data_IF_817716785765
#
_entry.id   IF_817716785765
#
_cell.length_a   1.000
_cell.length_b   1.000
_cell.length_c   1.000
_cell.angle_alpha   90.00
_cell.angle_beta   90.00
_cell.angle_gamma   90.00
#
_symmetry.space_group_name_H-M   'P 1'
#
loop_
_entity.id
_entity.type
_entity.pdbx_description
1 polymer ?
#
# COMPACT_ATOMS: atom_id res chain seq x y z
N UNK A 1 20.20 68.89 -7.03
CA UNK A 1 21.14 69.11 -5.84
C UNK A 1 20.51 68.32 -4.58
N UNK A 2 21.02 67.23 -4.64
CA UNK A 2 20.95 66.75 -2.56
C UNK A 2 21.62 65.46 -2.29
N UNK A 3 22.56 65.70 -1.81
CA UNK A 3 23.48 64.78 -1.08
C UNK A 3 22.92 63.54 0.08
N UNK A 4 23.37 62.41 -0.17
CA UNK A 4 23.09 61.34 1.05
C UNK A 4 23.62 60.19 0.56
N UNK A 5 24.78 59.28 0.42
CA UNK A 5 25.67 59.21 2.06
C UNK A 5 25.84 57.83 2.15
N UNK A 6 27.30 57.54 2.20
CA UNK A 6 27.82 56.21 2.13
C UNK A 6 27.75 55.70 3.87
N UNK A 7 27.23 54.30 3.45
CA UNK A 7 28.01 53.35 4.99
C UNK A 7 28.90 52.08 4.33
N UNK A 8 30.04 51.81 4.61
CA UNK A 8 30.82 50.67 4.55
C UNK A 8 30.18 49.69 5.24
N UNK A 9 29.66 48.01 5.13
CA UNK A 9 30.18 47.18 6.02
C UNK A 9 31.31 46.35 6.33
N UNK A 10 32.08 46.06 6.27
CA UNK A 10 33.40 45.01 6.07
C UNK A 10 32.93 43.72 5.88
N UNK A 11 33.71 43.04 5.36
CA UNK A 11 33.41 41.73 5.36
C UNK A 11 34.48 40.71 6.11
N UNK A 12 34.14 40.26 7.03
CA UNK A 12 35.55 39.39 8.12
C UNK A 12 35.45 38.02 7.59
N UNK A 13 36.59 37.50 7.00
CA UNK A 13 36.65 35.82 6.79
C UNK A 13 37.00 35.24 7.97
N UNK A 14 36.62 34.32 8.22
CA UNK A 14 37.14 33.25 9.66
C UNK A 14 37.82 31.77 8.37
N UNK A 15 39.21 31.80 8.76
CA UNK A 15 39.95 30.68 8.50
C UNK A 15 39.89 29.89 9.36
N UNK A 16 39.45 28.26 9.44
CA UNK A 16 39.67 27.38 10.33
C UNK A 16 40.46 26.49 10.04
N UNK A 17 41.64 26.09 10.58
CA UNK A 17 42.78 25.04 10.20
C UNK A 17 42.34 23.96 10.31
N UNK A 18 43.23 23.05 9.64
CA UNK A 18 42.80 21.64 9.80
C UNK A 18 44.19 20.97 10.81
N UNK A 19 43.53 20.65 11.86
CA UNK A 19 44.73 19.83 12.61
C UNK A 19 44.68 18.45 12.50
N UNK A 20 45.08 17.38 12.05
CA UNK A 20 45.49 16.14 11.68
C UNK A 20 46.51 15.58 13.13
N UNK A 21 45.80 14.88 14.08
CA UNK A 21 46.51 13.54 14.85
C UNK A 21 46.54 12.51 14.69
N UNK A 22 47.87 12.22 13.94
CA UNK A 22 47.85 10.45 13.83
C UNK A 22 48.37 9.61 15.05
N UNK A 23 47.91 8.57 15.53
CA UNK A 23 48.78 7.69 16.48
C UNK A 23 48.62 6.04 15.93
N UNK A 24 49.37 5.52 15.50
CA UNK A 24 50.08 3.92 15.96
C UNK A 24 49.92 4.09 17.15
N UNK A 25 49.63 2.60 17.45
CA UNK A 25 50.25 0.94 17.11
C UNK A 25 49.84 0.02 18.12
N UNK A 26 50.19 -1.13 17.07
CA UNK A 26 50.53 -2.66 17.44
C UNK A 26 49.52 -3.31 18.33
N UNK A 27 49.05 -4.31 17.87
CA UNK A 27 49.54 -5.81 18.35
C UNK A 27 49.77 -6.31 19.69
N UNK A 28 48.41 -7.25 19.91
CA UNK A 28 49.01 -8.59 20.86
C UNK A 28 48.27 -9.71 20.79
N UNK A 29 49.02 -10.91 20.75
CA UNK A 29 48.47 -12.12 20.23
C UNK A 29 48.09 -13.26 21.23
N UNK A 30 47.03 -14.28 20.29
CA UNK A 30 46.72 -15.64 20.49
C UNK A 30 46.07 -16.07 22.12
N UNK A 31 45.46 -16.71 22.81
CA UNK A 31 45.57 -18.29 22.52
C UNK A 31 43.94 -19.26 22.64
N UNK A 32 43.73 -20.23 22.73
CA UNK A 32 42.76 -21.39 22.57
C UNK A 32 42.11 -21.91 23.28
N UNK A 33 40.44 -22.22 23.54
CA UNK A 33 39.54 -22.84 22.28
C UNK A 33 38.27 -22.64 22.13
N UNK A 34 37.34 -24.10 22.68
CA UNK A 34 36.01 -24.13 22.03
C UNK A 34 35.19 -24.31 23.06
N UNK A 35 34.06 -24.04 22.95
CA UNK A 35 32.75 -24.43 23.72
C UNK A 35 31.51 -22.81 23.86
N UNK A 36 30.59 -23.22 23.17
CA UNK A 36 29.27 -22.49 23.49
C UNK A 36 28.41 -21.87 22.41
N UNK A 37 27.02 -22.71 22.86
CA UNK A 37 26.24 -22.60 22.11
C UNK A 37 25.65 -20.76 21.43
N UNK A 38 26.26 -20.83 20.00
CA UNK A 38 26.00 -19.11 19.62
C UNK A 38 24.49 -19.29 19.54
N UNK A 39 23.28 -19.30 19.84
CA UNK A 39 22.07 -18.42 19.79
C UNK A 39 22.55 -17.49 18.69
N UNK A 40 21.44 -17.18 17.65
CA UNK A 40 21.63 -16.49 16.63
C UNK A 40 21.21 -14.95 17.46
N UNK A 41 22.51 -13.87 17.59
CA UNK A 41 21.97 -12.63 17.87
C UNK A 41 20.78 -11.98 16.98
N UNK A 42 19.64 -11.69 17.83
CA UNK A 42 18.99 -10.99 16.96
C UNK A 42 19.48 -9.51 17.14
N UNK A 43 19.67 -9.42 15.83
CA UNK A 43 20.23 -7.67 15.24
C UNK A 43 19.44 -6.83 15.18
N UNK A 44 19.18 -6.53 16.48
CA UNK A 44 18.43 -5.68 17.17
C UNK A 44 18.95 -4.22 16.86
N UNK A 45 18.76 -3.69 16.02
CA UNK A 45 19.43 -2.44 15.40
C UNK A 45 18.48 -1.16 16.62
N UNK A 46 19.33 -0.22 16.80
CA UNK A 46 19.32 0.44 17.70
C UNK A 46 17.92 1.87 17.95
N UNK A 47 16.78 1.08 17.54
CA UNK A 47 16.07 2.24 16.67
C UNK A 47 14.33 1.18 17.04
N UNK A 48 13.01 1.82 18.18
CA UNK A 48 12.49 1.46 18.49
C UNK A 48 11.67 0.92 17.64
N UNK A 49 10.90 -0.41 16.93
CA UNK A 49 10.26 -0.87 16.55
C UNK A 49 8.93 -0.50 15.92
N UNK A 50 8.49 -0.02 15.19
CA UNK A 50 7.14 0.87 14.26
C UNK A 50 6.00 0.40 15.62
N UNK A 51 6.18 -1.40 15.51
CA UNK A 51 4.93 -1.77 16.36
C UNK A 51 5.53 -1.23 17.56
N UNK A 52 6.10 -0.82 18.35
CA UNK A 52 6.46 -0.05 19.87
C UNK A 52 5.67 1.16 19.71
N UNK A 53 6.13 2.09 18.90
CA UNK A 53 5.85 3.41 18.45
C UNK A 53 4.71 2.90 18.30
N UNK A 54 3.55 2.58 17.43
CA UNK A 54 2.22 2.49 17.52
C UNK A 54 1.69 1.86 19.02
N UNK A 55 1.78 0.79 19.18
CA UNK A 55 1.58 0.80 20.88
C UNK A 55 1.54 2.29 22.18
N UNK A 56 2.72 2.88 22.26
CA UNK A 56 3.28 3.30 23.03
C UNK A 56 2.13 4.96 22.58
N UNK A 57 2.12 4.85 21.17
CA UNK A 57 0.93 6.31 20.61
C UNK A 57 -0.67 6.04 20.81
N UNK A 58 -1.14 4.56 21.06
CA UNK A 58 -2.02 3.96 21.26
C UNK A 58 -2.97 4.30 19.84
N UNK A 59 -2.46 4.68 18.64
CA UNK A 59 -2.77 4.58 17.32
C UNK A 59 -2.30 4.33 16.19
N UNK A 60 -2.62 3.63 15.20
CA UNK A 60 -1.84 3.67 13.81
C UNK A 60 -2.10 4.72 12.72
N UNK A 61 -1.14 4.96 12.12
CA UNK A 61 -1.24 6.39 11.30
C UNK A 61 -1.28 5.25 9.82
N UNK A 62 -2.20 5.62 9.19
CA UNK A 62 -2.21 4.85 7.81
C UNK A 62 -2.44 5.49 6.74
N UNK A 63 -1.33 5.31 5.82
CA UNK A 63 -1.27 6.61 4.35
C UNK A 63 -2.04 5.93 3.39
N UNK A 64 -3.27 6.25 2.95
CA UNK A 64 -4.34 6.05 2.25
C UNK A 64 -4.59 6.99 0.81
N UNK A 65 -5.58 6.89 -0.47
CA UNK A 65 -5.29 8.09 -1.12
C UNK A 65 -6.72 8.65 -0.74
N UNK A 66 -7.57 8.12 -0.40
CA UNK A 66 -8.98 9.06 0.06
C UNK A 66 -9.43 9.04 -1.16
N UNK A 67 -9.30 8.99 -2.21
CA UNK A 67 -10.14 9.28 -3.49
C UNK A 67 -10.60 8.08 -4.18
N UNK A 68 -10.47 7.11 -3.68
CA UNK A 68 -10.79 6.26 -4.84
C UNK A 68 -11.89 4.88 -4.44
N UNK A 69 -12.71 5.11 -4.73
CA UNK A 69 -14.72 4.65 -4.17
C UNK A 69 -14.01 3.00 -4.24
N UNK A 70 -14.47 2.20 -2.89
CA UNK A 70 -14.25 0.79 -2.86
C UNK A 70 -12.69 0.73 -2.63
N UNK A 71 -11.92 1.11 -2.57
CA UNK A 71 -10.26 1.26 -2.23
C UNK A 71 -10.09 1.96 -1.24
N UNK A 72 -9.86 3.44 -1.08
CA UNK A 72 -10.15 3.95 0.18
C UNK A 72 -10.17 5.34 -0.51
N UNK A 73 -11.43 5.66 0.49
CA UNK A 73 -12.55 6.82 -0.38
C UNK A 73 -12.88 6.95 1.30
N UNK A 74 -12.03 9.10 1.22
CA UNK A 74 -13.23 9.36 2.49
C UNK A 74 -14.48 10.42 2.07
N UNK A 75 -15.41 10.38 2.82
CA UNK A 75 -16.86 10.73 2.10
C UNK A 75 -16.80 12.18 3.00
N UNK A 76 -17.61 12.98 2.36
CA UNK A 76 -17.91 14.53 2.64
C UNK A 76 -17.86 14.89 4.47
N UNK A 77 -18.58 13.83 4.90
CA UNK A 77 -18.60 13.25 6.50
C UNK A 77 -17.05 13.05 7.22
N UNK A 78 -16.18 12.83 6.67
CA UNK A 78 -14.96 12.60 7.17
C UNK A 78 -14.46 11.11 7.53
N UNK A 79 -15.88 9.85 7.16
CA UNK A 79 -15.67 8.82 7.02
C UNK A 79 -14.95 8.26 5.88
N UNK A 80 -13.73 7.40 6.43
CA UNK A 80 -13.27 6.30 5.82
C UNK A 80 -13.81 5.07 5.23
N UNK A 81 -13.69 4.36 4.45
CA UNK A 81 -14.44 3.60 3.74
C UNK A 81 -13.43 2.84 2.28
N UNK A 82 -13.32 1.35 2.26
CA UNK A 82 -13.27 0.91 1.05
C UNK A 82 -12.00 -0.28 1.34
N UNK A 83 -11.17 -1.32 0.71
CA UNK A 83 -10.70 -2.10 1.03
C UNK A 83 -9.92 -1.89 1.89
N UNK A 84 -8.63 -0.78 1.09
CA UNK A 84 -7.13 -0.33 1.69
C UNK A 84 -7.54 0.29 3.58
N UNK A 85 -8.72 0.38 3.77
CA UNK A 85 -8.91 1.02 4.81
C UNK A 85 -9.74 0.27 5.66
N UNK A 86 -10.25 -0.74 5.31
CA UNK A 86 -10.60 -2.36 5.63
C UNK A 86 -9.12 -3.50 6.66
N UNK A 87 -8.04 -3.12 5.81
CA UNK A 87 -6.96 -3.47 5.61
C UNK A 87 -5.99 -2.85 7.12
N UNK A 88 -5.85 -1.26 6.66
CA UNK A 88 -5.26 -0.79 7.78
C UNK A 88 -6.21 -0.83 8.69
N UNK A 89 -8.11 -0.81 9.05
CA UNK A 89 -8.11 -1.43 10.51
C UNK A 89 -7.90 -2.11 11.14
N UNK A 90 -7.89 -3.75 10.33
CA UNK A 90 -7.33 -5.23 10.45
C UNK A 90 -6.66 -4.74 11.59
N UNK A 91 -5.26 -4.22 10.72
CA UNK A 91 -3.93 -4.26 11.10
C UNK A 91 -4.17 -3.28 12.91
N UNK A 92 -4.63 -2.47 12.90
CA UNK A 92 -5.43 -1.66 14.39
C UNK A 92 -6.26 -2.49 15.36
N UNK A 93 -7.05 -3.65 14.78
CA UNK A 93 -7.45 -4.41 15.62
C UNK A 93 -6.51 -5.18 16.18
N UNK A 94 -5.56 -5.83 15.23
CA UNK A 94 -4.77 -6.86 16.01
C UNK A 94 -3.11 -6.43 16.20
N UNK A 95 -3.11 -5.01 16.18
CA UNK A 95 -2.10 -4.59 17.34
C UNK A 95 -2.51 -3.89 18.68
N UNK A 96 -3.62 -3.34 18.34
CA UNK A 96 -4.17 -2.15 19.93
C UNK A 96 -5.60 -2.91 20.48
N UNK A 97 -6.60 -3.87 19.78
CA UNK A 97 -8.02 -4.42 20.15
C UNK A 97 -9.21 -3.35 19.42
N UNK A 98 -8.69 -2.41 18.75
CA UNK A 98 -9.71 -1.69 18.60
C UNK A 98 -9.59 -1.45 16.77
N UNK A 99 -10.45 -1.18 16.36
CA UNK A 99 -10.86 -0.87 14.49
C UNK A 99 -10.77 0.80 14.56
N UNK A 100 -10.56 1.29 15.19
CA UNK A 100 -10.91 2.87 15.08
C UNK A 100 -9.97 3.69 15.78
N UNK A 101 -8.76 2.77 16.55
CA UNK A 101 -7.69 3.32 16.81
C UNK A 101 -6.35 3.79 15.41
N UNK A 102 -7.08 4.42 14.79
CA UNK A 102 -6.20 4.46 13.71
C UNK A 102 -6.73 5.80 12.84
N UNK A 103 -5.61 6.61 12.43
CA UNK A 103 -5.68 7.84 11.81
C UNK A 103 -5.33 7.22 10.30
N UNK A 104 -6.20 8.11 9.36
CA UNK A 104 -5.77 7.93 8.07
C UNK A 104 -5.13 9.72 7.60
N UNK A 105 -4.14 9.28 6.48
CA UNK A 105 -3.26 10.46 5.56
C UNK A 105 -3.83 10.13 4.39
N UNK A 106 -4.62 11.32 3.79
CA UNK A 106 -3.97 10.85 2.08
C UNK A 106 -3.08 11.08 1.53
N UNK A 107 -2.56 10.66 1.04
CA UNK A 107 -1.69 10.77 0.14
C UNK A 107 -1.39 10.58 -1.24
N UNK A 108 -0.78 11.66 -1.86
CA UNK A 108 -0.57 11.60 -3.66
C UNK A 108 0.44 10.20 -4.07
N UNK A 109 0.30 10.16 -4.76
CA UNK A 109 1.24 9.12 -5.85
C UNK A 109 2.82 9.13 -5.98
N UNK A 110 3.20 10.69 -5.52
CA UNK A 110 4.80 10.79 -5.51
C UNK A 110 5.03 11.52 -3.95
N UNK A 111 4.31 11.87 -3.21
CA UNK A 111 4.60 11.80 -1.78
C UNK A 111 4.25 10.83 -0.87
N UNK A 112 4.18 9.67 -1.22
CA UNK A 112 3.67 8.63 -0.56
C UNK A 112 4.43 7.26 0.47
N UNK A 113 5.85 7.46 -0.70
CA UNK A 113 7.40 6.71 -0.18
C UNK A 113 7.62 7.51 0.55
N UNK A 114 7.67 8.88 0.77
CA UNK A 114 8.36 9.84 1.50
C UNK A 114 8.14 9.72 2.61
N UNK A 115 6.71 9.84 2.58
CA UNK A 115 5.71 10.37 3.73
C UNK A 115 6.27 8.55 4.87
N UNK A 116 6.18 7.41 4.02
CA UNK A 116 6.01 6.37 5.02
C UNK A 116 7.70 5.89 5.29
N UNK A 117 8.74 6.49 4.54
CA UNK A 117 10.18 6.55 5.24
C UNK A 117 10.33 7.59 5.78
N UNK A 118 9.86 9.17 5.69
CA UNK A 118 9.83 9.73 6.61
C UNK A 118 9.40 8.99 8.31
N UNK A 119 8.62 8.00 8.53
CA UNK A 119 7.88 7.83 9.46
C UNK A 119 6.51 8.51 9.53
N UNK A 120 6.19 9.17 9.24
CA UNK A 120 4.72 10.17 8.96
C UNK A 120 3.43 9.59 9.04
N UNK A 121 3.78 8.17 8.49
CA UNK A 121 2.81 7.14 8.32
C UNK A 121 3.63 6.06 8.45
N UNK A 122 2.67 4.84 9.05
CA UNK A 122 3.48 3.13 9.99
C UNK A 122 3.61 2.28 8.85
N UNK A 123 2.25 2.67 7.76
CA UNK A 123 2.06 1.93 6.68
C UNK A 123 1.29 2.59 5.86
N UNK A 124 1.41 2.09 4.49
CA UNK A 124 0.49 2.42 3.18
C UNK A 124 -0.66 1.10 2.98
N UNK A 125 -1.61 1.67 3.28
CA UNK A 125 -2.61 0.49 2.19
C UNK A 125 -2.97 1.54 1.00
N UNK A 126 -2.44 1.76 -0.09
CA UNK A 126 -2.94 2.72 -1.13
C UNK A 126 -2.63 2.71 -2.11
N UNK A 127 -3.40 1.12 -2.73
CA UNK A 127 -3.68 0.81 -4.24
C UNK A 127 -1.88 0.69 -4.71
N UNK A 128 -0.65 -0.13 -4.29
CA UNK A 128 0.07 -0.08 -4.54
C UNK A 128 1.15 -1.12 -5.28
N UNK A 129 1.41 -0.80 -6.40
CA UNK A 129 1.99 -2.44 -7.01
C UNK A 129 3.13 -2.74 -6.48
N UNK A 130 3.60 -4.01 -6.01
CA UNK A 130 4.66 -4.62 -6.04
C UNK A 130 5.71 -4.46 -7.23
N UNK A 131 6.79 -3.57 -7.28
CA UNK A 131 7.33 -3.94 -8.32
C UNK A 131 9.33 -3.98 -7.78
N UNK A 132 9.94 -4.14 -8.54
CA UNK A 132 11.29 -4.85 -8.43
C UNK A 132 12.34 -3.43 -7.32
N UNK A 133 11.98 -2.31 -8.33
CA UNK A 133 12.54 -1.01 -8.00
C UNK A 133 12.19 -0.52 -6.84
N UNK A 134 11.20 -0.45 -6.18
CA UNK A 134 9.86 0.06 -4.92
C UNK A 134 10.80 -1.25 -4.14
N UNK A 135 11.06 -2.32 -4.25
CA UNK A 135 11.67 -3.12 -3.52
C UNK A 135 12.78 -2.78 -2.57
N UNK A 136 13.75 -3.22 -3.45
CA UNK A 136 15.00 -2.38 -3.81
C UNK A 136 15.12 -1.74 -3.28
N UNK A 137 14.96 -0.44 -4.73
CA UNK A 137 15.81 0.93 -4.80
C UNK A 137 14.93 1.70 -3.80
N UNK A 138 13.92 1.40 -3.81
CA UNK A 138 13.05 2.84 -2.91
C UNK A 138 13.41 2.14 -1.38
N UNK A 139 13.62 1.04 -0.95
CA UNK A 139 13.40 0.71 0.49
C UNK A 139 12.34 0.68 0.69
N UNK A 140 11.15 -0.63 -0.08
CA UNK A 140 9.85 -0.61 0.94
C UNK A 140 9.77 -2.10 0.79
N UNK A 141 8.87 -2.68 1.90
CA UNK A 141 8.60 -3.75 2.03
C UNK A 141 7.26 -4.22 1.85
N UNK A 142 7.21 -5.44 0.91
CA UNK A 142 5.72 -5.41 0.55
C UNK A 142 4.92 -6.72 1.04
N UNK A 143 3.61 -5.66 2.14
CA UNK A 143 2.99 -7.24 2.72
C UNK A 143 1.93 -7.94 1.33
N UNK A 144 1.01 -9.07 1.36
CA UNK A 144 0.69 -10.06 0.56
C UNK A 144 -0.45 -9.02 -0.58
N UNK A 145 -0.39 -9.61 -1.68
CA UNK A 145 -1.26 -8.87 -2.17
C UNK A 145 -2.70 -8.93 -2.25
N UNK A 146 -3.45 -8.00 -1.84
CA UNK A 146 -4.59 -7.57 -1.61
C UNK A 146 -5.29 -7.90 -2.49
N UNK A 147 -4.57 -6.72 -3.92
CA UNK A 147 -5.87 -7.01 -5.07
C UNK A 147 -4.77 -7.51 -6.34
N UNK A 148 -4.85 -8.18 -6.94
CA UNK A 148 -4.32 -8.11 -8.15
C UNK A 148 -5.70 -7.45 -9.29
N UNK A 149 -4.85 -6.56 -10.17
CA UNK A 149 -5.18 -5.98 -11.45
C UNK A 149 -4.24 -5.97 -12.35
N UNK A 150 -4.52 -5.08 -13.07
CA UNK A 150 -3.23 -4.56 -14.79
C UNK A 150 -3.87 -3.40 -15.34
N UNK A 151 -3.16 -2.25 -15.59
CA UNK A 151 -3.63 -1.30 -16.46
C UNK A 151 -4.29 -1.30 -17.21
N UNK A 152 -5.50 -0.51 -17.54
CA UNK A 152 -6.18 -0.44 -18.56
C UNK A 152 -5.96 1.13 -19.24
N UNK A 153 -7.23 1.76 -20.20
CA UNK A 153 -7.62 2.77 -21.03
C UNK A 153 -9.22 2.74 -20.62
N UNK A 154 -9.65 4.05 -20.27
CA UNK A 154 -10.79 5.16 -20.36
C UNK A 154 -11.02 5.86 -21.31
N UNK A 155 -11.96 5.56 -22.21
CA UNK A 155 -12.36 6.42 -22.98
C UNK A 155 -13.92 7.23 -23.23
N UNK A 156 -14.20 7.80 -23.57
CA UNK A 156 -15.24 8.21 -23.92
C UNK A 156 -16.05 7.49 -24.95
N UNK A 157 -17.24 7.36 -24.58
CA UNK A 157 -18.12 5.96 -25.68
C UNK A 157 -18.16 6.66 -27.16
N UNK A 158 -18.34 8.07 -27.28
CA UNK A 158 -18.44 8.39 -28.51
C UNK A 158 -17.24 8.54 -29.34
N UNK A 159 -16.32 8.39 -28.68
CA UNK A 159 -14.98 8.95 -29.29
C UNK A 159 -14.03 8.52 -30.59
N UNK A 160 -15.02 7.06 -30.94
CA UNK A 160 -14.01 6.09 -31.80
C UNK A 160 -13.26 5.07 -31.38
N UNK A 161 -12.88 5.45 -30.30
CA UNK A 161 -11.53 4.62 -29.99
C UNK A 161 -12.23 3.24 -29.12
N UNK A 162 -11.48 2.29 -29.48
CA UNK A 162 -11.48 0.89 -29.56
C UNK A 162 -10.22 0.00 -29.42
N UNK A 163 -9.01 0.84 -29.35
CA UNK A 163 -7.93 -0.13 -29.37
C UNK A 163 -6.88 1.03 -29.22
N UNK A 164 -5.49 0.37 -28.63
CA UNK A 164 -4.16 1.40 -28.20
C UNK A 164 -3.96 2.14 -29.70
N UNK A 165 -4.04 1.44 -30.66
CA UNK A 165 -3.40 1.85 -32.13
C UNK A 165 -4.54 3.15 -32.68
N UNK A 166 -5.86 3.47 -32.08
CA UNK A 166 -6.57 4.57 -32.29
C UNK A 166 -6.05 6.28 -31.55
N UNK A 167 -5.14 5.88 -30.63
CA UNK A 167 -4.36 6.96 -29.84
C UNK A 167 -3.00 7.58 -30.61
N UNK A 168 -3.20 7.07 -31.97
CA UNK A 168 -1.89 8.12 -33.45
C UNK A 168 -2.53 9.17 -32.96
N UNK A 169 -1.60 9.97 -32.58
CA UNK A 169 -1.47 11.52 -32.29
C UNK A 169 -2.47 12.02 -31.62
N UNK A 170 -2.97 11.29 -30.78
CA UNK A 170 -4.10 11.80 -29.33
C UNK A 170 -3.03 12.12 -27.74
N UNK A 171 -3.68 12.58 -27.26
CA UNK A 171 -3.57 12.91 -25.70
C UNK A 171 -3.97 12.19 -24.81
N UNK A 172 -3.12 11.47 -24.00
CA UNK A 172 -3.44 10.37 -22.76
C UNK A 172 -3.14 11.42 -21.02
N UNK A 173 -4.30 11.29 -20.62
CA UNK A 173 -4.45 11.69 -19.60
C UNK A 173 -3.39 10.45 -18.12
N UNK A 174 -2.47 10.88 -17.14
CA UNK A 174 -1.96 10.08 -16.42
C UNK A 174 -1.54 10.59 -15.38
N UNK A 175 -1.49 10.01 -13.84
CA UNK A 175 -0.90 10.74 -12.94
C UNK A 175 0.52 10.44 -12.74
N UNK A 176 1.41 11.12 -12.20
CA UNK A 176 2.87 11.17 -12.17
C UNK A 176 3.26 10.34 -10.87
N UNK A 177 4.50 9.73 -11.38
CA UNK A 177 4.94 8.64 -10.30
C UNK A 177 4.75 7.53 -9.76
N UNK A 178 3.68 6.80 -11.26
CA UNK A 178 2.68 5.67 -11.35
C UNK A 178 3.77 5.01 -12.02
N UNK A 179 3.60 3.58 -11.66
CA UNK A 179 3.83 2.38 -13.01
C UNK A 179 2.73 2.76 -14.24
N UNK A 180 1.66 2.95 -13.94
CA UNK A 180 1.21 3.88 -14.93
C UNK A 180 1.93 4.43 -16.60
N UNK A 181 2.36 5.57 -15.86
CA UNK A 181 3.18 6.52 -16.74
C UNK A 181 4.06 5.69 -17.25
N UNK A 182 4.91 4.99 -16.98
CA UNK A 182 5.83 4.48 -17.35
C UNK A 182 5.69 2.99 -18.31
N UNK A 183 4.77 2.26 -17.49
CA UNK A 183 3.98 1.44 -18.52
C UNK A 183 2.92 1.61 -20.15
N UNK A 184 2.52 2.96 -19.67
CA UNK A 184 1.87 3.45 -21.02
C UNK A 184 2.96 4.17 -21.94
N UNK A 185 3.97 4.26 -21.58
CA UNK A 185 5.35 4.66 -22.60
C UNK A 185 5.78 3.71 -22.84
N UNK A 186 5.59 2.50 -22.77
CA UNK A 186 6.31 1.44 -22.85
C UNK A 186 5.52 0.49 -23.67
N UNK A 187 4.37 0.66 -23.81
CA UNK A 187 3.45 0.10 -24.09
C UNK A 187 2.67 0.59 -25.67
N UNK A 188 2.54 1.88 -25.85
CA UNK A 188 2.32 2.69 -27.47
C UNK A 188 4.00 2.69 -27.81
N UNK A 189 5.06 2.76 -27.03
CA UNK A 189 6.31 2.40 -27.68
C UNK A 189 6.37 0.85 -28.66
N UNK A 190 6.46 0.42 -27.70
CA UNK A 190 6.54 -1.48 -28.53
C UNK A 190 5.34 -1.63 -29.65
N UNK A 191 4.30 -0.82 -29.78
CA UNK A 191 3.39 -0.52 -30.75
C UNK A 191 3.84 0.21 -31.78
N UNK A 192 5.22 1.37 -31.77
CA UNK A 192 5.27 2.50 -32.79
C UNK A 192 4.23 3.75 -32.63
N UNK A 193 3.25 3.51 -31.94
CA UNK A 193 2.19 4.81 -31.45
C UNK A 193 3.19 5.83 -31.10
N UNK A 194 2.57 7.26 -31.77
CA UNK A 194 3.42 8.32 -31.15
C UNK A 194 1.82 8.85 -30.86
N UNK A 195 1.74 9.31 -29.35
CA UNK A 195 1.05 9.73 -28.59
C UNK A 195 1.43 11.24 -27.71
N UNK A 196 0.58 11.82 -27.18
CA UNK A 196 0.97 12.76 -26.04
C UNK A 196 0.57 12.63 -24.29
N UNK A 197 1.43 12.41 -23.17
CA UNK A 197 1.39 12.19 -22.68
C UNK A 197 0.92 13.12 -21.31
N UNK A 198 0.14 13.59 -21.11
CA UNK A 198 -0.57 14.62 -20.34
C UNK A 198 -0.87 14.31 -18.98
N UNK A 199 0.85 14.57 -18.50
CA UNK A 199 1.19 14.35 -16.64
C UNK A 199 0.01 15.15 -15.46
N UNK A 200 -0.31 14.28 -14.81
CA UNK A 200 -0.90 15.38 -13.69
C UNK A 200 -0.01 14.96 -12.14
N UNK A 201 -0.02 15.57 -11.21
CA UNK A 201 0.67 15.03 -10.00
C UNK A 201 -0.60 14.51 -9.26
N UNK A 202 -1.81 14.94 -9.55
CA UNK A 202 -3.23 14.25 -8.58
C UNK A 202 -3.58 14.05 -9.58
N UNK A 203 -4.74 12.54 -9.02
CA UNK A 203 -6.11 12.44 -9.69
C UNK A 203 -6.74 13.39 -10.22
N UNK A 204 -7.30 14.13 -9.44
CA UNK A 204 -8.85 14.68 -9.75
C UNK A 204 -8.57 15.84 -10.90
N UNK A 205 -7.32 16.81 -10.91
CA UNK A 205 -7.19 17.09 -12.35
C UNK A 205 -6.81 16.59 -13.74
N UNK A 206 -6.62 15.46 -13.37
CA UNK A 206 -6.69 14.37 -14.32
C UNK A 206 -7.54 14.33 -14.95
N UNK A 207 -8.52 13.48 -13.69
CA UNK A 207 -9.63 13.21 -14.43
C UNK A 207 -11.38 14.17 -14.89
N UNK A 208 -10.71 15.45 -14.57
CA UNK A 208 -11.05 17.06 -14.95
C UNK A 208 -10.77 17.26 -16.27
N UNK A 209 -9.66 17.03 -16.87
CA UNK A 209 -8.86 17.30 -18.09
C UNK A 209 -9.42 16.24 -19.30
N UNK A 210 -9.29 14.89 -18.56
CA UNK A 210 -9.92 13.84 -19.18
C UNK A 210 -11.69 14.28 -19.42
N UNK A 211 -12.59 14.57 -18.83
CA UNK A 211 -13.63 14.60 -18.89
C UNK A 211 -13.67 16.05 -19.69
N UNK A 212 -13.55 17.30 -19.73
CA UNK A 212 -13.50 18.50 -20.48
C UNK A 212 -12.58 18.24 -21.94
N UNK A 213 -12.56 17.17 -22.08
CA UNK A 213 -12.00 16.53 -23.73
C UNK A 213 -10.52 16.87 -24.16
N UNK A 214 -9.65 17.63 -22.69
CA UNK A 214 -7.91 17.59 -22.80
C UNK A 214 -7.23 16.33 -23.69
N UNK A 215 -7.47 15.35 -22.96
CA UNK A 215 -7.37 13.70 -23.10
C UNK A 215 -8.02 13.45 -23.85
N UNK A 216 -8.19 12.21 -24.88
CA UNK A 216 -8.83 11.38 -25.27
C UNK A 216 -8.82 10.04 -24.52
N UNK A 217 -7.87 9.55 -23.94
CA UNK A 217 -7.90 8.47 -22.96
C UNK A 217 -7.66 9.09 -21.27
N UNK A 218 -8.15 8.23 -20.65
CA UNK A 218 -7.49 8.56 -18.97
C UNK A 218 -7.05 6.69 -18.62
N UNK A 219 -5.81 6.39 -18.29
CA UNK A 219 -5.20 5.10 -18.23
C UNK A 219 -4.99 5.55 -16.53
N UNK A 220 -4.99 3.79 -15.81
CA UNK A 220 -4.75 3.66 -14.88
C UNK A 220 -5.01 1.90 -14.43
N UNK A 221 -4.88 1.00 -13.51
CA UNK A 221 -5.28 0.10 -13.05
C UNK A 221 -7.27 0.00 -13.16
N UNK A 222 -7.15 -1.06 -13.63
CA UNK A 222 -8.33 -1.14 -14.46
C UNK A 222 -10.13 -0.92 -13.31
N UNK A 223 -9.21 -1.61 -11.77
CA UNK A 223 -10.20 -1.24 -10.82
C UNK A 223 -10.83 0.57 -10.43
N UNK A 224 -9.18 0.72 -10.32
CA UNK A 224 -9.59 2.30 -10.16
C UNK A 224 -9.85 3.30 -11.10
N UNK A 225 -9.67 2.28 -12.49
CA UNK A 225 -10.73 3.57 -13.39
C UNK A 225 -12.12 2.97 -13.32
N UNK A 226 -12.25 1.91 -13.41
CA UNK A 226 -13.90 1.76 -12.83
C UNK A 226 -14.81 2.35 -11.52
N UNK A 227 -13.67 2.80 -10.38
CA UNK A 227 -14.26 3.06 -9.03
C UNK A 227 -14.30 4.97 -9.67
N UNK A 228 -13.56 5.88 -10.13
CA UNK A 228 -13.12 6.65 -10.70
C UNK A 228 -13.83 7.12 -11.71
N UNK A 229 -14.61 6.16 -12.82
CA UNK A 229 -15.10 6.56 -13.70
C UNK A 229 -16.82 7.06 -12.51
N UNK A 230 -17.11 6.51 -11.36
CA UNK A 230 -18.47 6.96 -10.85
C UNK A 230 -18.04 8.06 -10.02
N UNK A 231 -17.31 8.79 -10.18
CA UNK A 231 -16.92 10.52 -9.99
C UNK A 231 -16.94 10.80 -10.90
N UNK A 232 -17.43 10.61 -12.06
CA UNK A 232 -17.78 11.87 -13.75
C UNK A 232 -18.72 12.01 -13.27
N UNK A 233 -19.17 13.45 -14.08
CA UNK A 233 -20.08 13.49 -14.06
C UNK A 233 -21.40 12.93 -15.07
N UNK A 234 -21.23 12.16 -15.87
CA UNK A 234 -21.84 11.08 -17.00
C UNK A 234 -21.17 9.60 -16.44
N UNK A 235 -20.99 8.50 -15.73
CA UNK A 235 -20.59 7.58 -15.24
C UNK A 235 -20.67 6.63 -16.96
N UNK A 236 -21.69 6.52 -17.38
CA UNK A 236 -22.31 5.80 -18.54
C UNK A 236 -21.56 6.28 -19.94
N UNK A 237 -20.85 7.46 -19.93
CA UNK A 237 -20.47 8.06 -21.21
C UNK A 237 -19.52 7.44 -21.10
N UNK A 238 -18.57 6.64 -20.39
CA UNK A 238 -16.78 6.54 -20.28
C UNK A 238 -17.21 4.88 -20.24
N UNK A 239 -16.32 4.68 -21.17
CA UNK A 239 -15.97 3.07 -21.45
C UNK A 239 -14.37 2.26 -21.08
N UNK A 240 -14.31 1.55 -20.30
CA UNK A 240 -12.86 1.05 -20.19
C UNK A 240 -12.57 0.25 -21.22
N UNK A 241 -11.63 0.38 -22.18
CA UNK A 241 -11.49 -1.23 -23.34
C UNK A 241 -10.72 -2.20 -22.74
N UNK A 242 -10.75 -3.15 -23.86
CA UNK A 242 -10.18 -4.75 -23.27
C UNK A 242 -9.02 -4.48 -23.93
N UNK A 243 -8.39 -3.71 -23.21
CA UNK A 243 -6.96 -3.92 -22.99
C UNK A 243 -6.29 -4.02 -21.55
N UNK A 244 -5.00 -4.88 -21.47
CA UNK A 244 -4.69 -5.02 -20.32
C UNK A 244 -2.96 -4.89 -20.21
N UNK A 245 -2.37 -3.42 -20.49
CA UNK A 245 -0.80 -3.30 -20.66
C UNK A 245 0.02 -3.51 -19.33
N UNK A 246 -0.20 -4.03 -18.60
CA UNK A 246 0.55 -4.51 -17.45
C UNK A 246 0.07 -5.58 -16.29
N UNK A 247 0.75 -6.21 -15.35
CA UNK A 247 0.53 -6.36 -14.07
C UNK A 247 0.41 -5.64 -13.04
N UNK A 248 -0.36 -5.58 -11.82
CA UNK A 248 -0.09 -4.56 -10.91
C UNK A 248 -0.50 -5.46 -9.71
N UNK A 249 0.26 -6.25 -9.02
CA UNK A 249 -0.24 -7.03 -7.81
C UNK A 249 -0.03 -5.71 -6.33
N UNK A 250 -1.29 -5.31 -6.23
CA UNK A 250 -1.46 -3.96 -5.38
C UNK A 250 -1.15 -4.65 -3.81
N UNK A 251 -0.33 -4.57 -3.07
CA UNK A 251 -0.33 -4.72 -1.75
C UNK A 251 -0.35 -3.24 -0.41
N UNK A 252 -0.01 -3.92 1.12
CA UNK A 252 0.34 -2.94 1.72
C UNK A 252 2.12 -3.04 2.19
N UNK A 253 2.12 -1.57 2.43
CA UNK A 253 3.42 -1.39 2.53
C UNK A 253 4.63 -0.98 3.36
N UNK A 254 5.50 -1.37 4.19
CA UNK A 254 6.37 -0.79 5.32
C UNK A 254 7.26 -0.33 4.84
N UNK A 255 8.12 0.46 5.28
CA UNK A 255 9.44 0.27 5.16
C UNK A 255 10.39 -0.65 5.33
N UNK A 256 11.73 -0.94 4.64
CA UNK A 256 12.47 -2.05 4.79
C UNK A 256 13.40 -1.90 6.32
N UNK A 257 13.81 -3.08 6.73
CA UNK A 257 14.25 -3.42 7.85
C UNK A 257 14.02 -3.24 8.97
N UNK A 258 12.47 -2.94 9.09
CA UNK A 258 11.59 -3.44 10.59
C UNK A 258 10.99 -4.84 10.66
N UNK A 259 11.89 -5.81 10.47
CA UNK A 259 10.80 -7.25 10.34
C UNK A 259 9.75 -7.26 11.42
N UNK A 260 9.87 -6.92 12.24
CA UNK A 260 8.90 -6.96 13.45
C UNK A 260 7.60 -6.29 13.16
N UNK A 261 7.47 -5.26 12.64
CA UNK A 261 6.17 -4.40 12.41
C UNK A 261 5.96 -5.26 10.65
N UNK A 262 7.31 -5.59 9.98
CA UNK A 262 6.82 -5.85 8.02
C UNK A 262 5.51 -7.49 8.82
N UNK A 263 5.88 -8.09 9.41
CA UNK A 263 5.62 -9.57 9.82
C UNK A 263 4.00 -9.16 10.56
N UNK A 264 3.76 -8.20 10.96
CA UNK A 264 2.61 -7.64 12.10
C UNK A 264 1.55 -7.31 11.07
N UNK A 265 2.20 -6.50 9.80
CA UNK A 265 1.31 -6.26 8.51
C UNK A 265 0.78 -7.39 7.54
N UNK A 266 2.35 -7.92 7.35
CA UNK A 266 2.21 -9.20 6.72
C UNK A 266 0.85 -10.03 6.96
N UNK A 267 0.97 -10.76 8.48
CA UNK A 267 0.36 -11.72 9.18
C UNK A 267 -1.14 -11.37 9.01
N UNK A 268 -1.24 -10.68 9.88
CA UNK A 268 -2.79 -9.46 9.53
C UNK A 268 -3.52 -9.62 8.52
N UNK A 269 -2.19 -9.20 7.09
CA UNK A 269 -2.98 -9.32 6.08
C UNK A 269 -3.60 -10.98 5.32
N UNK A 270 -2.68 -11.75 5.94
CA UNK A 270 -2.91 -13.45 5.28
C UNK A 270 -4.08 -13.47 6.38
N UNK A 271 -4.20 -13.09 7.69
CA UNK A 271 -5.28 -13.65 8.69
C UNK A 271 -6.67 -13.43 7.64
N UNK A 272 -6.81 -11.98 6.90
CA UNK A 272 -8.13 -11.86 6.15
C UNK A 272 -8.22 -13.20 5.46
N UNK A 273 -6.94 -13.94 4.57
CA UNK A 273 -7.58 -14.71 4.00
C UNK A 273 -7.65 -16.18 4.43
N UNK A 274 -6.54 -16.25 5.12
CA UNK A 274 -7.20 -17.75 5.86
C UNK A 274 -8.48 -18.21 6.54
N UNK A 275 -9.07 -16.75 7.19
CA UNK A 275 -10.50 -16.62 7.80
C UNK A 275 -11.57 -17.34 6.47
N UNK A 276 -11.17 -16.38 5.44
CA UNK A 276 -12.42 -16.50 4.27
C UNK A 276 -12.13 -18.48 4.30
N UNK A 277 -10.85 -19.02 4.05
CA UNK A 277 -10.71 -20.64 3.74
C UNK A 277 -11.41 -20.90 4.82
N UNK A 278 -10.69 -20.56 6.29
CA UNK A 278 -11.59 -21.64 7.03
C UNK A 278 -12.82 -21.27 7.35
N UNK A 279 -13.59 -20.19 6.76
CA UNK A 279 -14.95 -20.21 7.08
C UNK A 279 -15.66 -19.40 8.32
N UNK A 280 -14.00 -18.83 8.77
CA UNK A 280 -13.93 -17.95 10.03
C UNK A 280 -14.99 -16.44 9.26
N UNK A 281 -15.78 -15.87 9.88
CA UNK A 281 -16.29 -14.78 9.28
C UNK A 281 -16.86 -13.46 10.30
N UNK A 282 -16.78 -12.55 10.15
CA UNK A 282 -17.14 -11.43 11.42
C UNK A 282 -18.06 -11.70 12.75
N UNK A 283 -19.06 -12.41 11.86
CA UNK A 283 -20.68 -12.80 12.65
C UNK A 283 -20.42 -14.61 13.79
N UNK A 284 -19.23 -15.18 12.96
CA UNK A 284 -19.00 -16.38 13.81
C UNK A 284 -17.58 -16.47 14.47
N UNK A 285 -16.77 -15.49 14.78
CA UNK A 285 -15.37 -15.37 14.82
C UNK A 285 -15.81 -15.91 16.77
N UNK A 286 -16.30 -15.46 17.54
CA UNK A 286 -16.48 -15.66 18.89
C UNK A 286 -16.93 -16.90 19.06
N UNK A 287 -17.92 -17.21 18.21
CA UNK A 287 -18.28 -18.84 18.48
C UNK A 287 -17.33 -20.30 18.08
N UNK A 288 -16.76 -19.71 17.05
CA UNK A 288 -15.42 -20.09 16.54
C UNK A 288 -14.61 -20.82 17.70
N UNK A 289 -13.93 -19.53 18.39
CA UNK A 289 -13.51 -20.04 19.83
C UNK A 289 -13.58 -21.33 20.62
N UNK A 290 -14.82 -21.88 20.48
CA UNK A 290 -14.89 -23.05 20.91
C UNK A 290 -14.99 -24.50 19.78
N UNK A 291 -14.83 -23.88 18.92
CA UNK A 291 -14.65 -24.81 17.74
C UNK A 291 -13.17 -26.01 17.99
N UNK A 292 -13.94 -27.31 18.06
CA UNK A 292 -12.87 -28.41 17.51
C UNK A 292 -12.14 -28.58 16.73
N UNK A 293 -11.70 -28.05 15.42
CA UNK A 293 -11.26 -28.05 14.53
C UNK A 293 -9.44 -27.07 15.11
N UNK A 294 -8.55 -27.69 15.24
CA UNK A 294 -7.19 -27.66 15.29
C UNK A 294 -6.54 -26.55 14.90
N UNK A 295 -6.72 -26.34 13.45
CA UNK A 295 -6.26 -24.84 12.41
C UNK A 295 -6.88 -23.43 13.06
N UNK A 296 -8.42 -23.74 13.22
CA UNK A 296 -9.39 -22.81 13.68
C UNK A 296 -8.59 -22.50 15.34
N UNK A 297 -8.44 -23.78 16.23
CA UNK A 297 -8.14 -23.10 17.17
C UNK A 297 -6.63 -21.93 17.93
N UNK A 298 -6.05 -22.79 16.75
CA UNK A 298 -4.18 -21.95 16.30
C UNK A 298 -4.65 -20.82 15.85
N UNK A 299 -5.04 -20.84 14.34
CA UNK A 299 -5.76 -19.41 13.88
C UNK A 299 -6.32 -18.09 14.90
N UNK A 300 -7.21 -18.81 15.82
CA UNK A 300 -7.93 -18.24 16.62
C UNK A 300 -7.47 -17.57 18.06
N UNK A 301 -5.97 -18.01 17.92
CA UNK A 301 -5.52 -18.41 19.21
C UNK A 301 -5.63 -18.26 20.51
N UNK A 302 -6.88 -20.03 20.37
CA UNK A 302 -6.76 -20.24 21.53
C UNK A 302 -6.16 -21.44 21.63
N UNK A 303 -5.33 -22.11 21.27
CA UNK A 303 -4.41 -23.22 21.36
C UNK A 303 -3.06 -22.58 20.74
N UNK A 304 -1.85 -22.90 21.22
CA UNK A 304 -0.10 -22.35 20.79
C UNK A 304 0.06 -20.86 21.28
N UNK A 305 0.94 -19.87 20.69
CA UNK A 305 1.37 -18.67 21.23
C UNK A 305 1.96 -17.89 20.06
N UNK A 306 2.07 -18.39 18.54
CA UNK A 306 1.79 -17.67 17.20
C UNK A 306 1.75 -16.20 17.27
N UNK A 307 1.23 -15.31 18.28
CA UNK A 307 0.88 -13.97 18.07
C UNK A 307 2.46 -13.23 18.97
N UNK A 308 2.68 -14.51 19.97
CA UNK A 308 3.84 -13.73 20.89
C UNK A 308 5.48 -13.66 19.55
N UNK A 309 5.24 -14.63 18.52
CA UNK A 309 6.84 -14.39 17.95
C UNK A 309 6.80 -12.83 17.11
N UNK A 310 5.80 -12.18 17.20
CA UNK A 310 4.95 -10.81 16.80
C UNK A 310 5.11 -9.62 17.40
N UNK A 311 5.54 -10.09 18.54
CA UNK A 311 4.91 -9.59 19.55
C UNK A 311 3.44 -8.55 20.13
N UNK A 312 2.46 -10.05 19.73
CA UNK A 312 0.75 -9.39 19.66
C UNK A 312 0.82 -10.34 20.34
N UNK A 313 -0.98 -10.17 21.23
CA UNK A 313 -1.65 -11.39 21.76
C UNK A 313 -2.05 -12.33 20.31
N UNK A 314 -2.01 -13.64 21.32
CA UNK A 314 -2.15 -14.59 20.45
C UNK A 314 -3.59 -14.39 19.63
N UNK A 315 -4.68 -13.61 19.96
CA UNK A 315 -5.94 -13.86 19.13
C UNK A 315 -5.76 -12.43 18.24
N UNK A 316 -4.73 -12.22 18.19
CA UNK A 316 -4.73 -10.86 16.61
C UNK A 316 -5.60 -10.86 15.90
N UNK A 317 -5.25 -12.54 15.01
CA UNK A 317 -6.36 -12.44 13.93
C UNK A 317 -7.70 -12.77 14.49
N UNK A 318 -8.52 -13.08 15.55
CA UNK A 318 -9.63 -12.84 16.06
C UNK A 318 -9.94 -11.61 15.86
N UNK A 319 -9.49 -10.73 16.48
CA UNK A 319 -9.69 -9.11 16.49
C UNK A 319 -9.47 -8.86 15.03
N UNK A 320 -9.01 -9.03 14.51
CA UNK A 320 -8.66 -8.46 13.06
C UNK A 320 -10.09 -9.56 12.02
N UNK A 321 -10.80 -10.14 12.46
CA UNK A 321 -11.74 -10.84 11.64
C UNK A 321 -13.47 -10.27 12.64
N UNK A 322 -13.01 -10.18 13.95
CA UNK A 322 -13.96 -9.38 14.63
C UNK A 322 -14.08 -8.08 14.01
N UNK A 323 -12.94 -7.46 14.16
CA UNK A 323 -13.01 -5.73 13.47
C UNK A 323 -13.64 -5.81 11.73
N UNK A 324 -12.98 -6.24 11.38
CA UNK A 324 -13.52 -6.08 9.82
C UNK A 324 -13.89 -7.33 8.83
N UNK A 325 -14.23 -8.24 8.90
CA UNK A 325 -14.40 -9.59 8.51
C UNK A 325 -13.35 -10.68 8.06
N UNK A 326 -13.44 -11.50 7.11
CA UNK A 326 -12.78 -12.26 6.29
C UNK A 326 -12.62 -11.64 5.08
N UNK A 327 -11.18 -11.78 4.08
CA UNK A 327 -11.24 -11.06 2.89
C UNK A 327 -12.50 -11.03 2.04
N UNK A 328 -13.21 -12.10 1.62
CA UNK A 328 -14.64 -12.30 0.88
C UNK A 328 -15.44 -11.12 1.90
N UNK A 329 -15.49 -11.16 3.18
CA UNK A 329 -16.03 -9.91 3.81
C UNK A 329 -16.16 -8.54 3.28
N UNK A 330 -14.70 -8.69 3.23
CA UNK A 330 -14.31 -6.88 3.00
C UNK A 330 -14.08 -6.72 1.88
N UNK A 331 -14.11 -8.17 0.77
CA UNK A 331 -14.17 -7.60 -0.78
C UNK A 331 -15.73 -7.57 -1.17
N UNK A 332 -16.38 -7.98 -0.47
CA UNK A 332 -18.13 -7.85 -1.16
C UNK A 332 -18.55 -7.01 -0.73
N UNK A 333 -18.49 -6.26 0.39
CA UNK A 333 -19.05 -4.51 0.31
C UNK A 333 -18.51 -3.53 0.08
N UNK A 334 -17.06 -3.54 -0.50
CA UNK A 334 -16.32 -2.50 -1.64
C UNK A 334 -16.48 -2.53 -2.97
N UNK A 335 -16.42 -4.27 -3.11
CA UNK A 335 -16.27 -4.04 -4.85
C UNK A 335 -16.74 -5.46 -5.10
N UNK A 336 -17.93 -6.39 -4.71
CA UNK A 336 -18.23 -7.03 -5.18
C UNK A 336 -19.94 -7.25 -5.27
N UNK A 337 -20.45 -7.68 -5.36
CA UNK A 337 -21.95 -7.75 -5.43
C UNK A 337 -22.81 -6.87 -4.55
N UNK A 338 -22.19 -6.54 -3.28
CA UNK A 338 -22.63 -5.79 -2.25
C UNK A 338 -22.37 -4.87 -2.38
N UNK A 339 -21.25 -4.19 -3.38
CA UNK A 339 -20.80 -3.09 -3.86
C UNK A 339 -21.77 -2.14 -4.91
N UNK A 340 -21.88 -0.60 -5.36
CA UNK A 340 -21.50 -0.51 -6.55
C UNK A 340 -20.86 -1.03 -7.50
N UNK A 341 -20.02 -1.21 -7.62
CA UNK A 341 -19.07 -1.48 -8.57
C UNK A 341 -19.34 -3.00 -9.02
N UNK A 342 -19.75 -3.99 -8.33
CA UNK A 342 -20.02 -5.40 -8.72
C UNK A 342 -18.86 -6.10 -9.18
N UNK A 343 -17.85 -6.30 -9.06
CA UNK A 343 -16.55 -6.74 -9.89
C UNK A 343 -16.74 -7.80 -9.26
N UNK A 344 -16.04 -8.73 -10.29
CA UNK A 344 -16.03 -10.34 -9.82
C UNK A 344 -14.89 -10.63 -9.26
N UNK A 345 -14.51 -11.43 -8.60
CA UNK A 345 -13.23 -11.83 -7.51
C UNK A 345 -11.80 -12.02 -8.90
N UNK A 346 -12.60 -12.95 -9.69
CA UNK A 346 -11.95 -12.88 -10.76
C UNK A 346 -10.32 -13.78 -10.45
N UNK A 347 -9.17 -13.15 -10.27
CA UNK A 347 -7.83 -13.40 -9.77
C UNK A 347 -7.48 -13.24 -8.28
N UNK A 348 -8.64 -12.08 -7.82
CA UNK A 348 -8.89 -12.54 -6.34
C UNK A 348 -9.56 -13.24 -5.51
N UNK A 349 -9.84 -14.37 -6.52
CA UNK A 349 -10.72 -15.34 -5.76
C UNK A 349 -9.87 -16.17 -4.90
N UNK A 350 -10.28 -17.00 -3.64
CA UNK A 350 -9.22 -17.98 -3.03
C UNK A 350 -8.45 -18.62 -3.98
N UNK A 351 -6.98 -19.42 -3.65
CA UNK A 351 -6.58 -20.31 -4.38
C UNK A 351 -7.51 -21.45 -4.88
N UNK A 352 -7.98 -22.24 -3.73
CA UNK A 352 -8.77 -23.32 -3.92
C UNK A 352 -10.51 -23.05 -4.91
N UNK A 353 -10.77 -21.53 -5.56
CA UNK A 353 -11.43 -21.12 -6.41
C UNK A 353 -11.06 -20.91 -7.55
N UNK A 354 -9.72 -21.20 -7.77
CA UNK A 354 -8.92 -20.44 -8.79
C UNK A 354 -8.56 -19.62 -9.09
N UNK A 355 -8.26 -18.73 -7.71
CA UNK A 355 -7.86 -17.45 -8.03
C UNK A 355 -6.63 -17.22 -7.20
N UNK A 356 -5.76 -16.51 -7.19
CA UNK A 356 -4.26 -16.21 -6.46
C UNK A 356 -4.27 -16.06 -5.24
N UNK A 357 -5.92 -15.52 -4.49
CA UNK A 357 -5.45 -15.41 -2.72
C UNK A 357 -4.64 -16.64 -2.28
N UNK A 358 -3.83 -16.51 -1.55
CA UNK A 358 -3.16 -17.90 -0.71
C UNK A 358 -2.71 -17.33 0.53
N UNK A 359 -3.25 -18.34 1.45
CA UNK A 359 -2.56 -18.06 2.79
C UNK A 359 -1.72 -18.69 3.24
N UNK A 360 -0.37 -18.56 3.69
CA UNK A 360 0.68 -19.44 4.23
C UNK A 360 0.38 -19.82 5.53
N UNK A 361 0.71 -21.43 5.61
CA UNK A 361 -0.23 -22.13 6.96
C UNK A 361 0.21 -21.41 8.65
N UNK A 362 -1.34 -20.87 9.37
CA UNK A 362 -1.08 -20.25 10.75
C UNK A 362 -0.46 -21.82 11.55
N UNK A 363 0.72 -21.95 11.98
CA UNK A 363 1.05 -23.14 12.17
C UNK A 363 2.32 -23.05 13.36
#
# INVERSE_FOLDING_TARGET
MHKCGSLLVATLLLVASLTACESSNTTSTNTTSPGGNSTPASNSGTGQSRLDIVKQRGKLICGVDGKIPGFSFVNESGQYSGLDVDVCKAVAAAVLGDPNAVEFRNLDSTERFEALKAGEVDMLSRNTTWTISRDTSVGLEFAPTTFYDGQGMMVRQDSGITKLEDFQGKAVCVEAGTTTELNLTDAMRQRGIQFETVTFQQADPAYAAYAEGRCQGMTSDKSQLVARRSTLPNPNEHILLDVTMSKEPLGPVTVNNDSTWFDVVKWTTFALFEAEELGVKQANVDQLKTSDNPNIKRFLGTEGDLGKGMGLSNDFAANAIKAVGNYGEVYERNLGEGSQFKLPRGQNALWTNGGLMYSPPFR
#
